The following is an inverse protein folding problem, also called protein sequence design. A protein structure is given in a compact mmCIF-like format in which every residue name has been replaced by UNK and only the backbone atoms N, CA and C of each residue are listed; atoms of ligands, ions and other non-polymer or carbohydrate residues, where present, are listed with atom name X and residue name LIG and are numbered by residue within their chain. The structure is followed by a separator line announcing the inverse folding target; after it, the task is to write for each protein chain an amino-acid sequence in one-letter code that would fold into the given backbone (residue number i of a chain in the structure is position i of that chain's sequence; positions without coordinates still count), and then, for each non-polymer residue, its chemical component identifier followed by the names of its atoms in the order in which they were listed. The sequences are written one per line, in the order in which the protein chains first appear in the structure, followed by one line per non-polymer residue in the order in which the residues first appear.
data_IF_352139034622
#
_entry.id   IF_352139034622
#
_cell.length_a   1.000
_cell.length_b   1.000
_cell.length_c   1.000
_cell.angle_alpha   90.00
_cell.angle_beta   90.00
_cell.angle_gamma   90.00
#
_symmetry.space_group_name_H-M   'P 1'
#
loop_
_entity.id
_entity.type
_entity.pdbx_description
1 polymer ?
#
# COMPACT_ATOMS: atom_id res chain seq x y z
N UNK A 1 0.44 12.99 7.96
CA UNK A 1 -0.76 13.73 9.13
C UNK A 1 -2.26 13.71 8.48
N UNK A 2 -2.41 14.19 7.55
CA UNK A 2 -3.84 13.56 6.73
C UNK A 2 -4.49 12.36 6.85
N UNK A 3 -3.76 11.32 6.48
CA UNK A 3 -4.27 9.67 6.66
C UNK A 3 -4.48 9.66 8.28
N UNK A 4 -3.80 9.73 9.21
CA UNK A 4 -4.10 9.40 10.29
C UNK A 4 -5.32 10.36 10.91
N UNK A 5 -5.32 11.39 10.79
CA UNK A 5 -6.24 12.20 10.67
C UNK A 5 -7.96 11.54 10.34
N UNK A 6 -7.78 11.48 8.65
CA UNK A 6 -9.13 10.61 8.36
C UNK A 6 -9.07 9.45 8.74
N UNK A 7 -8.28 8.68 9.61
CA UNK A 7 -8.36 7.24 10.05
C UNK A 7 -8.73 7.34 11.30
N UNK A 8 -8.35 8.02 12.40
CA UNK A 8 -8.79 7.78 13.70
C UNK A 8 -10.56 9.09 14.01
N UNK A 9 -10.33 10.37 13.36
CA UNK A 9 -10.98 11.10 13.50
C UNK A 9 -10.54 12.03 13.81
N UNK A 10 -10.77 13.37 13.75
CA UNK A 10 -10.36 14.96 14.03
C UNK A 10 -10.38 14.95 15.39
N UNK A 11 -11.44 14.63 15.96
CA UNK A 11 -11.99 14.61 17.41
C UNK A 11 -11.03 13.77 18.38
N UNK A 12 -10.38 12.80 17.78
CA UNK A 12 -9.58 11.66 18.51
C UNK A 12 -8.21 12.09 18.48
N UNK A 13 -7.46 13.19 18.16
CA UNK A 13 -6.06 13.94 17.88
C UNK A 13 -5.94 14.56 18.65
N UNK A 14 -4.79 14.87 19.32
CA UNK A 14 -4.51 15.45 20.28
C UNK A 14 -4.25 16.81 20.07
N UNK A 15 -4.46 18.42 20.81
CA UNK A 15 -5.28 19.90 19.63
C UNK A 15 -3.41 20.29 19.19
N UNK A 16 -1.95 19.63 19.69
CA UNK A 16 -1.06 19.69 18.72
C UNK A 16 -1.08 18.86 17.35
N UNK A 17 -1.60 18.29 17.41
CA UNK A 17 -1.92 17.55 16.18
C UNK A 17 -2.57 18.12 15.28
N UNK A 18 -4.24 18.28 15.74
CA UNK A 18 -5.40 19.31 15.16
C UNK A 18 -4.83 20.84 14.87
N UNK A 19 -3.91 21.35 15.43
CA UNK A 19 -3.11 22.70 15.07
C UNK A 19 -2.33 22.43 13.82
N UNK A 20 -1.21 21.45 13.85
CA UNK A 20 -0.83 21.14 12.40
C UNK A 20 -1.72 20.56 11.05
N UNK A 21 -2.82 19.95 11.39
CA UNK A 21 -3.43 19.15 11.02
C UNK A 21 -4.18 20.35 9.96
N UNK A 22 -4.64 21.56 10.48
CA UNK A 22 -5.34 22.65 10.31
C UNK A 22 -4.55 24.08 9.55
N UNK A 23 -3.14 23.85 9.76
CA UNK A 23 -1.73 24.37 8.83
C UNK A 23 -2.29 24.32 7.51
N UNK A 24 -2.56 23.31 6.85
CA UNK A 24 -3.13 22.70 5.53
C UNK A 24 -4.51 23.25 4.85
N UNK A 25 -5.16 24.05 4.74
CA UNK A 25 -6.60 24.55 4.72
C UNK A 25 -7.29 23.65 3.24
N UNK A 26 -6.21 23.56 2.32
CA UNK A 26 -7.00 22.46 1.30
C UNK A 26 -6.99 21.32 1.34
N UNK A 27 -5.78 20.25 2.36
CA UNK A 27 -6.03 18.81 3.17
C UNK A 27 -7.23 19.12 3.77
N UNK A 28 -7.71 20.02 4.98
CA UNK A 28 -8.88 20.12 5.75
C UNK A 28 -10.19 20.13 5.07
N UNK A 29 -10.19 21.34 3.86
CA UNK A 29 -11.46 21.12 2.79
C UNK A 29 -12.01 20.15 1.97
N UNK A 30 -10.66 19.25 1.59
CA UNK A 30 -10.69 17.77 0.70
C UNK A 30 -11.64 16.87 2.01
N UNK A 31 -11.06 16.65 3.02
CA UNK A 31 -11.47 16.13 3.98
C UNK A 31 -12.52 15.95 4.73
N UNK A 32 -13.04 17.67 4.48
CA UNK A 32 -14.41 17.76 4.72
C UNK A 32 -15.62 17.46 4.27
N UNK A 33 -14.87 17.90 2.65
CA UNK A 33 -15.65 17.33 0.87
C UNK A 33 -15.68 15.80 0.67
N UNK A 34 -14.89 15.20 1.79
CA UNK A 34 -15.40 13.55 1.87
C UNK A 34 -15.47 12.97 3.13
N UNK A 35 -16.84 13.51 3.54
CA UNK A 35 -16.70 12.83 4.59
C UNK A 35 -16.81 11.40 4.96
N UNK A 36 -16.59 10.61 3.94
CA UNK A 36 -16.54 9.34 3.52
C UNK A 36 -14.73 8.90 4.15
N UNK A 37 -13.95 9.58 3.99
CA UNK A 37 -12.59 8.94 4.54
C UNK A 37 -12.93 9.37 6.13
N UNK A 38 -13.55 10.08 6.63
CA UNK A 38 -13.41 10.63 8.18
C UNK A 38 -13.52 9.43 9.20
N UNK A 39 -12.51 9.46 10.34
CA UNK A 39 -13.47 8.09 11.21
C UNK A 39 -13.17 6.67 10.30
N UNK A 40 -12.45 6.69 9.67
CA UNK A 40 -12.61 5.19 9.01
C UNK A 40 -12.45 4.02 10.22
N UNK A 41 -11.22 4.20 10.85
CA UNK A 41 -11.16 2.84 12.05
C UNK A 41 -12.71 2.68 12.66
N UNK A 42 -13.39 3.50 13.21
CA UNK A 42 -14.62 3.42 14.03
C UNK A 42 -15.60 2.95 13.12
N UNK A 43 -15.83 3.54 11.63
CA UNK A 43 -16.53 2.83 10.75
C UNK A 43 -16.37 1.11 10.23
N UNK A 44 -14.96 0.89 10.20
CA UNK A 44 -14.78 -0.21 10.27
C UNK A 44 -14.86 -1.12 11.45
N UNK A 45 -14.79 -1.01 12.79
CA UNK A 45 -15.06 -1.64 13.41
C UNK A 45 -16.35 -1.56 14.55
N UNK A 46 -17.32 -1.05 13.82
CA UNK A 46 -18.87 -0.89 14.33
C UNK A 46 -19.45 -1.24 12.83
N UNK A 47 -19.02 -1.36 11.51
CA UNK A 47 -19.82 -1.44 10.37
C UNK A 47 -20.50 0.07 10.23
N UNK A 48 -20.22 0.96 11.09
CA UNK A 48 -21.23 1.98 10.11
C UNK A 48 -20.35 2.55 8.69
N UNK A 49 -21.85 2.82 8.36
CA UNK A 49 -21.53 3.08 6.97
C UNK A 49 -21.28 2.06 5.53
N UNK A 50 -21.54 0.64 6.32
CA UNK A 50 -21.02 -0.34 5.38
C UNK A 50 -22.31 -1.10 5.43
N UNK A 51 -23.09 -1.85 4.60
CA UNK A 51 -24.09 -2.65 4.21
C UNK A 51 -24.28 -3.62 5.32
N UNK A 52 -22.44 -3.95 5.54
CA UNK A 52 -22.88 -5.85 6.05
C UNK A 52 -21.06 -5.42 6.64
N UNK A 53 -20.67 -6.50 7.92
CA UNK A 53 -19.43 -6.54 7.78
C UNK A 53 -18.81 -7.42 6.99
N UNK A 54 -18.77 -7.91 6.31
CA UNK A 54 -18.35 -8.56 5.04
C UNK A 54 -18.03 -6.92 4.22
N UNK A 55 -18.78 -6.15 4.20
CA UNK A 55 -18.39 -4.81 2.84
C UNK A 55 -17.34 -4.58 4.00
N UNK A 56 -17.06 -3.97 5.13
CA UNK A 56 -16.06 -3.62 5.88
C UNK A 56 -14.95 -4.36 5.95
N UNK A 57 -14.55 -5.73 5.42
CA UNK A 57 -14.08 -6.56 5.90
C UNK A 57 -12.94 -6.35 3.87
N UNK A 58 -14.24 -6.25 3.06
CA UNK A 58 -14.28 -6.43 1.90
C UNK A 58 -13.00 -5.42 1.38
N UNK A 59 -13.49 -4.01 1.92
CA UNK A 59 -12.77 -2.76 2.05
C UNK A 59 -11.30 -2.71 2.36
N UNK A 60 -11.23 -3.58 3.09
CA UNK A 60 -9.79 -3.64 3.47
C UNK A 60 -8.99 -4.60 2.65
N UNK A 61 -9.33 -5.66 1.93
CA UNK A 61 -9.01 -6.16 0.86
C UNK A 61 -8.68 -5.76 -0.34
N UNK A 62 -9.56 -4.73 -0.91
CA UNK A 62 -9.96 -4.53 -1.98
C UNK A 62 -8.86 -3.17 -1.81
N UNK A 63 -9.19 -2.05 -0.47
CA UNK A 63 -7.51 -1.28 -0.78
C UNK A 63 -6.42 -1.88 -0.60
N UNK A 64 -6.30 -3.00 -0.30
CA UNK A 64 -4.53 -3.38 -0.17
C UNK A 64 -4.43 -4.08 -1.93
N UNK A 65 -5.26 -4.38 -2.02
CA UNK A 65 -5.64 -4.65 -3.95
C UNK A 65 -5.25 -3.40 -4.60
N UNK A 66 -5.76 -2.53 -4.46
CA UNK A 66 -5.22 -1.80 -5.15
C UNK A 66 -4.20 -0.76 -4.67
N UNK A 67 -3.73 -0.87 -3.82
CA UNK A 67 -2.25 -0.54 -3.74
C UNK A 67 -1.45 -0.89 -3.76
N UNK A 68 -1.27 -2.54 -4.19
CA UNK A 68 -0.13 -3.62 -4.39
C UNK A 68 0.24 -3.31 -6.26
N UNK A 69 -1.47 -3.40 -6.67
CA UNK A 69 -1.69 -2.97 -8.28
C UNK A 69 -0.88 -1.60 -9.03
N UNK A 70 -1.34 -0.45 -8.08
CA UNK A 70 -1.48 1.05 -8.30
C UNK A 70 0.96 0.98 -8.20
N UNK A 71 1.17 0.12 -7.02
CA UNK A 71 2.39 0.21 -6.98
C UNK A 71 3.47 -0.64 -8.21
N UNK A 72 2.87 -2.11 -8.48
CA UNK A 72 3.62 -2.44 -9.49
C UNK A 72 3.30 -1.47 -11.30
N UNK A 73 1.92 -1.72 -11.04
CA UNK A 73 1.85 -0.66 -12.67
C UNK A 73 1.69 0.72 -12.90
N UNK A 74 1.55 1.71 -12.12
CA UNK A 74 1.95 2.91 -11.77
C UNK A 74 3.07 3.45 -11.68
N UNK A 75 3.44 3.12 -10.06
CA UNK A 75 4.97 4.18 -9.76
C UNK A 75 5.71 3.01 -10.30
N UNK A 76 6.06 1.65 -10.51
CA UNK A 76 7.39 1.11 -11.10
C UNK A 76 7.12 0.64 -12.67
N UNK A 77 6.10 0.12 -13.34
CA UNK A 77 6.27 0.19 -14.25
C UNK A 77 6.44 1.74 -15.47
N UNK A 78 5.08 2.60 -14.91
CA UNK A 78 5.05 3.28 -15.84
C UNK A 78 6.23 4.62 -16.19
N UNK A 79 6.79 4.92 -15.15
CA UNK A 79 7.88 5.66 -15.19
C UNK A 79 9.01 4.88 -16.02
N UNK A 80 9.37 3.75 -15.78
CA UNK A 80 10.16 3.11 -16.45
C UNK A 80 10.18 2.46 -17.77
N UNK A 81 8.74 2.57 -18.58
CA UNK A 81 8.33 2.13 -19.57
C UNK A 81 8.95 3.36 -20.76
N UNK A 82 7.79 4.86 -19.91
CA UNK A 82 8.05 6.01 -20.15
C UNK A 82 9.31 6.56 -20.37
N UNK A 83 10.41 6.35 -19.62
CA UNK A 83 11.82 6.79 -19.56
C UNK A 83 11.69 8.68 -18.56
N UNK A 84 10.65 8.52 -18.41
CA UNK A 84 10.56 9.79 -17.44
C UNK A 84 10.75 10.22 -16.12
N UNK A 85 11.44 10.74 -15.67
CA UNK A 85 12.08 10.58 -14.18
C UNK A 85 11.57 11.11 -13.14
N UNK A 86 10.69 12.44 -13.89
CA UNK A 86 9.83 13.63 -13.26
C UNK A 86 8.13 12.31 -12.98
N UNK A 87 7.87 11.15 -13.46
CA UNK A 87 6.86 10.76 -13.08
C UNK A 87 7.48 9.59 -11.88
N UNK A 88 9.08 9.65 -11.34
CA UNK A 88 9.23 8.80 -10.11
C UNK A 88 8.71 10.04 -9.04
N UNK A 89 7.60 8.97 -8.40
CA UNK A 89 7.15 9.08 -7.17
C UNK A 89 8.06 9.65 -6.06
N UNK A 90 8.42 10.82 -5.55
CA UNK A 90 9.78 10.67 -4.36
C UNK A 90 10.35 10.95 -4.98
N UNK A 91 11.37 11.21 -6.24
CA UNK A 91 12.33 11.33 -7.28
C UNK A 91 13.57 12.56 -6.70
N UNK A 92 12.90 13.62 -5.87
CA UNK A 92 13.85 14.83 -5.66
C UNK A 92 14.92 14.30 -4.27
N UNK A 93 13.88 13.46 -3.47
CA UNK A 93 14.12 13.07 -2.02
C UNK A 93 15.10 11.33 -1.92
N UNK A 94 14.81 10.98 -3.26
CA UNK A 94 15.62 9.76 -3.67
C UNK A 94 15.06 8.31 -2.63
N UNK A 95 13.73 8.59 -2.41
CA UNK A 95 13.25 7.73 -1.34
C UNK A 95 12.06 6.68 -2.79
N UNK A 96 11.91 7.18 -3.43
CA UNK A 96 11.22 5.98 -4.47
C UNK A 96 10.67 4.52 -3.61
N UNK A 97 11.81 3.73 -3.72
CA UNK A 97 11.61 2.30 -3.30
C UNK A 97 11.38 2.36 -2.15
N UNK A 98 12.05 3.53 -0.98
CA UNK A 98 11.62 3.15 0.82
C UNK A 98 9.82 3.52 0.43
N UNK A 99 9.22 4.58 -0.26
CA UNK A 99 7.87 4.62 -0.41
C UNK A 99 7.20 3.29 -0.85
N UNK A 100 7.41 2.94 -1.88
CA UNK A 100 6.80 1.72 -2.23
C UNK A 100 6.62 0.60 -1.64
N UNK A 101 7.84 0.29 -0.93
CA UNK A 101 7.79 -0.58 -0.05
C UNK A 101 7.20 -0.19 1.66
N UNK A 102 7.37 0.66 1.77
CA UNK A 102 6.34 1.08 2.62
C UNK A 102 4.82 1.13 2.64
N UNK A 103 4.20 1.18 1.02
CA UNK A 103 2.62 0.88 0.80
C UNK A 103 2.74 -0.35 0.90
N UNK A 104 3.65 -1.24 0.46
CA UNK A 104 3.58 -2.83 0.79
C UNK A 104 3.48 -3.08 2.00
N UNK A 105 4.44 -2.42 2.94
CA UNK A 105 4.58 -2.60 4.71
C UNK A 105 3.00 -2.23 5.00
N UNK A 106 2.19 -1.15 4.78
CA UNK A 106 0.73 -1.09 4.64
C UNK A 106 -0.04 -1.93 4.44
N UNK A 107 0.00 -2.86 3.60
CA UNK A 107 -0.96 -3.72 3.10
C UNK A 107 -0.28 -5.32 4.32
N UNK A 108 0.83 -5.38 4.70
CA UNK A 108 1.36 -6.41 5.47
C UNK A 108 0.44 -6.02 7.44
N UNK A 109 0.72 -4.50 7.37
CA UNK A 109 0.07 -4.34 8.57
C UNK A 109 -1.56 -4.91 8.60
N UNK A 110 -2.07 -4.45 8.15
CA UNK A 110 -3.78 -4.14 7.55
C UNK A 110 -3.97 -5.75 7.84
N UNK A 111 -3.41 -6.66 6.93
CA UNK A 111 -3.60 -8.26 6.90
C UNK A 111 -3.25 -8.54 8.40
N UNK A 112 -2.41 -8.41 8.83
CA UNK A 112 -1.76 -8.72 9.83
C UNK A 112 -2.43 -8.58 11.22
N UNK A 113 -3.13 -7.19 11.35
CA UNK A 113 -3.99 -6.22 12.42
C UNK A 113 -2.63 -6.20 13.22
N UNK A 114 -1.88 -5.24 12.93
CA UNK A 114 -0.61 -4.75 13.40
C UNK A 114 0.96 -3.92 12.80
N UNK A 115 1.28 -3.07 13.47
CA UNK A 115 2.51 -2.75 12.57
C UNK A 115 3.82 -3.54 12.88
N UNK A 116 4.03 -3.75 13.97
CA UNK A 116 5.33 -5.19 14.39
C UNK A 116 4.47 -5.99 15.24
N UNK A 117 5.42 -6.68 15.26
CA UNK A 117 5.11 -8.02 16.00
C UNK A 117 4.50 -8.52 17.66
N UNK A 118 4.97 -7.40 18.14
CA UNK A 118 4.34 -6.50 19.39
C UNK A 118 3.00 -5.87 19.44
N UNK A 119 3.05 -5.15 18.52
CA UNK A 119 0.98 -4.56 18.40
C UNK A 119 0.45 -5.72 17.35
N UNK A 120 0.70 -6.86 16.40
CA UNK A 120 -0.07 -7.71 16.01
C UNK A 120 -0.98 -8.47 17.18
N UNK A 121 -2.48 -8.25 16.90
CA UNK A 121 -3.26 -9.43 17.27
C UNK A 121 -3.93 -10.00 16.24
N UNK A 122 -4.64 -11.63 17.74
CA UNK A 122 -4.78 -12.95 17.22
C UNK A 122 -6.36 -12.50 16.13
N UNK A 123 -7.06 -11.13 16.24
CA UNK A 123 -8.29 -10.86 15.72
C UNK A 123 -7.94 -10.20 14.32
N UNK A 124 -7.49 -10.55 12.79
CA UNK A 124 -7.03 -9.91 12.00
C UNK A 124 -7.72 -10.64 10.59
N UNK A 125 -7.48 -10.00 9.87
CA UNK A 125 -8.16 -10.44 8.55
C UNK A 125 -7.09 -11.77 8.02
N UNK A 126 -5.90 -11.52 8.40
CA UNK A 126 -5.16 -12.87 7.79
C UNK A 126 -5.99 -14.56 8.87
N UNK A 127 -6.14 -14.15 10.21
CA UNK A 127 -6.67 -14.70 11.02
C UNK A 127 -8.03 -15.82 10.57
N UNK A 128 -8.90 -14.65 10.24
CA UNK A 128 -10.04 -14.83 9.44
C UNK A 128 -9.96 -15.57 7.80
N UNK A 129 -9.01 -15.04 7.12
CA UNK A 129 -8.55 -16.06 5.61
C UNK A 129 -8.33 -17.29 6.28
N UNK A 130 -7.10 -17.81 7.24
CA UNK A 130 -7.23 -18.56 7.12
C UNK A 130 -7.92 -19.73 7.83
N UNK A 131 -8.68 -19.56 8.65
CA UNK A 131 -9.39 -20.26 8.79
C UNK A 131 -10.26 -20.94 7.51
N UNK A 132 -10.65 -20.20 6.43
CA UNK A 132 -11.36 -20.34 5.34
C UNK A 132 -10.83 -21.07 4.11
N UNK A 133 -9.57 -20.36 4.11
CA UNK A 133 -8.87 -21.31 3.06
C UNK A 133 -7.14 -20.73 3.90
N UNK A 134 -6.54 -21.48 4.36
CA UNK A 134 -5.69 -21.61 4.94
C UNK A 134 -3.93 -21.27 3.40
N UNK A 135 -4.74 -21.97 2.93
CA UNK A 135 -3.39 -21.95 1.41
C UNK A 135 -3.56 -20.63 0.64
N UNK A 136 -4.41 -19.64 0.70
CA UNK A 136 -4.69 -18.58 0.58
C UNK A 136 -3.49 -17.35 1.22
N UNK A 137 -4.33 -18.32 2.84
CA UNK A 137 -3.47 -17.18 4.33
C UNK A 137 -2.02 -17.03 4.04
N UNK A 138 -1.55 -18.69 3.43
CA UNK A 138 -0.06 -18.65 3.66
C UNK A 138 0.68 -17.67 2.18
N UNK A 139 -0.15 -17.98 1.20
CA UNK A 139 -0.10 -17.07 -0.40
C UNK A 139 0.26 -16.07 0.39
N UNK A 140 -0.65 -15.61 0.57
CA UNK A 140 -0.83 -13.80 0.82
C UNK A 140 0.49 -13.31 1.62
N UNK A 141 0.76 -14.03 2.70
CA UNK A 141 1.72 -13.65 3.41
C UNK A 141 2.94 -13.82 2.30
N UNK A 142 3.71 -14.76 2.11
CA UNK A 142 4.86 -15.35 0.79
C UNK A 142 4.60 -14.56 0.07
N UNK A 143 3.92 -14.23 -0.50
CA UNK A 143 3.44 -12.79 -1.85
C UNK A 143 3.96 -11.23 -1.14
N UNK A 144 3.65 -10.90 0.05
CA UNK A 144 3.84 -9.65 1.02
C UNK A 144 5.50 -9.84 0.86
N UNK A 145 5.98 -10.65 1.06
CA UNK A 145 7.58 -10.38 1.13
C UNK A 145 8.25 -10.84 0.12
N UNK A 146 8.16 -11.25 -0.84
CA UNK A 146 8.85 -11.41 -2.08
C UNK A 146 7.94 -10.15 -3.13
N UNK A 147 6.57 -9.20 -3.07
CA UNK A 147 7.24 -7.90 -3.59
C UNK A 147 7.81 -7.29 -2.88
N UNK A 148 8.03 -6.93 -1.52
CA UNK A 148 8.82 -6.88 -0.71
C UNK A 148 10.46 -6.68 -1.42
N UNK A 149 11.16 -8.18 -1.29
CA UNK A 149 12.13 -8.28 -2.18
C UNK A 149 12.22 -7.73 -3.48
N UNK A 150 11.50 -7.82 -3.96
CA UNK A 150 11.53 -7.09 -5.49
C UNK A 150 11.74 -6.37 -5.85
N UNK A 151 11.14 -5.06 -5.15
CA UNK A 151 10.78 -3.65 -5.09
C UNK A 151 12.46 -3.54 -4.48
N UNK A 152 12.49 -4.22 -3.22
CA UNK A 152 14.22 -3.99 -2.90
C UNK A 152 15.20 -4.08 -3.64
N UNK A 153 15.32 -5.38 -4.77
CA UNK A 153 16.27 -5.97 -5.72
C UNK A 153 16.17 -4.78 -6.64
N UNK A 154 15.20 -3.88 -7.26
CA UNK A 154 15.62 -2.89 -8.28
C UNK A 154 17.03 -1.90 -7.66
N UNK A 155 16.80 -1.77 -6.29
CA UNK A 155 18.36 -0.57 -5.94
C UNK A 155 19.23 -1.35 -5.82
N UNK A 156 19.16 -2.61 -6.39
CA UNK A 156 20.62 -3.27 -6.48
C UNK A 156 21.95 -2.21 -6.49
N UNK A 157 22.96 -2.73 -6.01
CA UNK A 157 23.84 -1.32 -5.92
C UNK A 157 23.87 0.01 -5.34
N UNK A 158 22.78 -0.21 -4.45
CA UNK A 158 22.41 1.44 -4.12
C UNK A 158 21.81 2.28 -4.37
N UNK A 159 20.97 1.72 -5.64
CA UNK A 159 21.28 2.99 -6.84
C UNK A 159 19.63 3.37 -6.47
N UNK A 160 19.01 4.47 -6.01
CA UNK A 160 17.27 4.79 -6.37
C UNK A 160 16.88 4.36 -7.85
N UNK A 161 15.81 4.68 -7.55
CA UNK A 161 14.68 4.50 -8.48
C UNK A 161 14.58 5.38 -9.91
N UNK A 162 15.10 6.53 -8.95
CA UNK A 162 15.18 7.41 -10.06
C UNK A 162 16.70 7.05 -11.25
N UNK A 163 17.97 6.70 -10.59
CA UNK A 163 19.03 6.47 -10.69
C UNK A 163 18.47 5.22 -12.26
N UNK A 164 17.95 4.45 -11.77
CA UNK A 164 17.58 3.37 -12.44
C UNK A 164 16.79 3.42 -14.25
N UNK A 165 15.82 4.62 -13.65
CA UNK A 165 14.99 5.14 -15.00
C UNK A 165 15.56 6.30 -15.77
N UNK A 166 16.99 7.09 -14.99
CA UNK A 166 17.60 7.96 -15.43
C UNK A 166 18.38 7.14 -16.78
N UNK A 167 18.98 5.60 -15.86
CA UNK A 167 20.08 5.35 -16.51
C UNK A 167 19.68 4.51 -17.96
N UNK A 168 18.58 4.19 -17.95
CA UNK A 168 17.97 3.60 -18.85
C UNK A 168 17.35 4.52 -20.08
N UNK A 169 17.04 5.61 -19.85
CA UNK A 169 17.32 6.66 -20.72
C UNK A 169 18.26 6.81 -21.40
N UNK A 170 19.45 7.07 -20.46
CA UNK A 170 20.82 7.68 -20.91
C UNK A 170 21.27 6.43 -22.25
N UNK A 171 21.17 4.77 -21.37
CA UNK A 171 22.21 4.43 -21.82
C UNK A 171 21.18 3.28 -22.33
N UNK A 172 19.85 3.21 -22.55
CA UNK A 172 19.46 2.27 -23.09
C UNK A 172 18.79 1.12 -21.94
N UNK A 173 18.64 -0.15 -23.03
CA UNK A 173 17.74 -0.97 -22.34
C UNK A 173 18.92 -1.91 -21.42
N UNK A 174 18.80 -2.26 -20.13
CA UNK A 174 19.35 -3.44 -19.45
C UNK A 174 19.16 -4.60 -19.11
N UNK A 175 19.72 -5.58 -19.27
CA UNK A 175 18.99 -7.00 -19.21
C UNK A 175 18.67 -7.36 -17.33
N UNK A 176 19.34 -6.78 -16.59
CA UNK A 176 19.10 -6.95 -15.07
C UNK A 176 17.89 -6.03 -14.57
N UNK A 177 18.60 -4.48 -15.37
CA UNK A 177 17.41 -4.04 -14.38
C UNK A 177 15.87 -3.99 -15.20
N UNK A 178 15.48 -4.54 -16.57
CA UNK A 178 14.31 -4.92 -16.76
C UNK A 178 13.73 -6.29 -16.14
N UNK A 179 14.82 -6.83 -15.88
CA UNK A 179 13.93 -8.34 -15.00
C UNK A 179 14.04 -8.14 -13.74
N UNK A 180 14.78 -6.82 -13.13
CA UNK A 180 13.46 -6.52 -11.68
C UNK A 180 12.98 -5.93 -11.44
N UNK A 181 12.68 -5.30 -12.59
CA UNK A 181 11.49 -4.41 -12.47
C UNK A 181 10.29 -4.89 -12.96
N UNK A 182 10.47 -5.96 -14.10
CA UNK A 182 9.52 -6.74 -14.20
C UNK A 182 8.97 -7.97 -13.10
N UNK A 183 10.03 -8.16 -12.28
CA UNK A 183 9.52 -9.03 -11.25
C UNK A 183 9.32 -8.56 -10.60
N UNK A 184 9.55 -7.16 -9.99
CA UNK A 184 8.28 -6.40 -9.02
C UNK A 184 7.18 -5.72 -9.41
N UNK A 185 7.16 -5.78 -10.81
CA UNK A 185 5.64 -5.58 -11.51
C UNK A 185 4.92 -6.37 -11.12
N UNK A 186 5.46 -7.66 -11.73
CA UNK A 186 4.64 -9.17 -11.62
C UNK A 186 4.12 -9.26 -10.11
N UNK A 187 5.26 -9.64 -9.26
CA UNK A 187 5.11 -10.00 -7.70
C UNK A 187 4.18 -8.81 -6.93
N UNK A 188 3.44 -7.36 -7.46
CA UNK A 188 2.91 -6.79 -6.72
C UNK A 188 1.06 -6.74 -7.48
N UNK A 189 1.40 -7.13 -9.03
CA UNK A 189 -0.19 -7.12 -9.77
C UNK A 189 -0.12 -9.11 -9.02
N UNK A 190 0.60 -10.50 -8.76
CA UNK A 190 0.25 -11.16 -7.86
C UNK A 190 -0.54 -11.08 -6.78
N UNK A 191 0.38 -9.94 -5.77
CA UNK A 191 0.02 -9.76 -4.34
C UNK A 191 -1.62 -9.20 -4.47
N UNK A 192 -2.16 -7.93 -5.66
CA UNK A 192 -3.25 -7.59 -6.05
C UNK A 192 -4.15 -9.15 -6.10
N UNK A 193 -4.13 -9.75 -6.72
CA UNK A 193 -4.50 -10.81 -7.39
C UNK A 193 -5.53 -11.74 -6.30
N UNK A 194 -4.20 -12.00 -5.35
CA UNK A 194 -4.63 -12.16 -3.88
C UNK A 194 -5.46 -11.81 -3.02
N UNK A 195 -5.21 -10.96 -3.07
CA UNK A 195 -6.48 -10.28 -2.38
C UNK A 195 -7.47 -9.70 -3.11
N UNK A 196 -7.70 -9.71 -4.26
CA UNK A 196 -9.18 -9.59 -5.01
C UNK A 196 -9.31 -11.08 -4.50
N UNK A 197 -8.73 -12.09 -4.76
CA UNK A 197 -9.45 -13.46 -4.15
C UNK A 197 -10.03 -13.47 -2.74
N UNK A 198 -10.03 -12.94 -1.66
CA UNK A 198 -9.95 -12.84 -0.46
C UNK A 198 -11.35 -12.27 -0.23
N UNK A 199 -11.80 -11.27 -1.29
CA UNK A 199 -12.98 -10.63 -1.63
C UNK A 199 -14.23 -11.99 -1.60
N UNK A 200 -13.50 -13.16 -2.29
CA UNK A 200 -14.96 -13.82 -2.35
C UNK A 200 -15.02 -14.77 -1.61
N UNK A 201 -14.12 -14.72 -0.77
CA UNK A 201 -13.76 -15.58 0.85
C UNK A 201 -14.33 -14.95 1.68
N UNK A 202 -14.38 -14.19 1.96
CA UNK A 202 -15.57 -12.77 2.87
C UNK A 202 -17.10 -13.75 2.54
N UNK A 203 -17.54 -13.85 3.80
CA UNK A 203 -19.21 -14.28 3.80
C UNK A 203 -20.16 -12.53 4.19
#
# INVERSE_FOLDING_TARGET
MLAYVAWVGEENVSSEMKMIFNENPAVVAHLEANPYFKNFARKLTTATDYPSWKAALDEIASGSADIADEVGATKIAQPYADMHVEDVESWYSWHSLDDYQNNIRSIKNAYLGGRDDSSRTVISLSSYVKERNPGLDAGIKAQIEDCLTKIAAIGTGGRSFYEVVRDKKANGVNAEDDARVDAAVEACAELGALFNSVVNSID
#
